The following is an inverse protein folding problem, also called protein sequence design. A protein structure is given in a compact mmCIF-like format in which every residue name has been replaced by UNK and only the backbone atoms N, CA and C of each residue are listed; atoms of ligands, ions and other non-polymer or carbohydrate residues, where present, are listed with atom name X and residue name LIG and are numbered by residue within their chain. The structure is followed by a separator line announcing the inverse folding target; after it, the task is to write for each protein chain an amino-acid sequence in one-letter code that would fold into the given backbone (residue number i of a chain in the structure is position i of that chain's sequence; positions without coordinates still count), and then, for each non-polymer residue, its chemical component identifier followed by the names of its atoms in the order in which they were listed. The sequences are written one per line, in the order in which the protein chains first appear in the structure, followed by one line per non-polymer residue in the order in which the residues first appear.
data_IF_422922869565
#
_entry.id   IF_422922869565
#
_cell.length_a   1.000
_cell.length_b   1.000
_cell.length_c   1.000
_cell.angle_alpha   90.00
_cell.angle_beta   90.00
_cell.angle_gamma   90.00
#
_symmetry.space_group_name_H-M   'P 1'
#
loop_
_entity.id
_entity.type
_entity.pdbx_description
1 polymer ?
#
# COMPACT_ATOMS: atom_id res chain seq x y z
N UNK A 1 1.91 21.52 -33.47
CA UNK A 1 2.57 21.18 -32.50
C UNK A 1 1.95 20.36 -31.35
N UNK A 2 2.29 18.94 -31.54
CA UNK A 2 1.58 18.40 -30.25
C UNK A 2 2.42 17.94 -29.20
N UNK A 3 1.66 18.65 -28.27
CA UNK A 3 2.35 18.37 -26.97
C UNK A 3 1.78 17.07 -26.71
N UNK A 4 2.67 16.15 -26.38
CA UNK A 4 2.39 14.53 -25.55
C UNK A 4 1.65 15.15 -24.39
N UNK A 5 0.41 14.83 -24.27
CA UNK A 5 0.48 15.13 -22.44
C UNK A 5 0.96 13.95 -21.25
N UNK A 6 1.38 14.62 -20.68
CA UNK A 6 2.71 13.54 -19.59
C UNK A 6 1.10 12.38 -18.89
N UNK A 7 1.07 11.04 -19.80
CA UNK A 7 -0.03 10.57 -19.63
C UNK A 7 0.63 9.96 -17.77
N UNK A 8 -0.21 10.17 -17.10
CA UNK A 8 0.33 9.66 -15.78
C UNK A 8 -0.02 8.48 -15.75
N UNK A 9 0.70 7.40 -14.40
CA UNK A 9 0.70 5.43 -14.82
C UNK A 9 -0.89 5.61 -15.06
N UNK A 10 -2.07 5.93 -14.57
CA UNK A 10 -3.83 5.67 -14.62
C UNK A 10 -4.02 6.77 -15.61
N UNK A 11 -5.11 6.42 -16.15
CA UNK A 11 -5.93 7.28 -17.14
C UNK A 11 -6.32 8.28 -16.13
N UNK A 12 -6.84 9.35 -16.94
CA UNK A 12 -7.34 10.47 -16.10
C UNK A 12 -8.79 10.32 -15.78
N UNK A 13 -9.33 9.42 -16.07
CA UNK A 13 -10.92 9.07 -15.53
C UNK A 13 -11.03 8.35 -15.07
N UNK A 14 -9.58 7.55 -14.29
CA UNK A 14 -10.06 6.09 -13.26
C UNK A 14 -10.24 6.71 -12.15
N UNK A 15 -11.18 5.94 -11.33
CA UNK A 15 -11.87 6.25 -10.09
C UNK A 15 -11.33 5.64 -8.98
N UNK A 16 -10.22 5.42 -8.35
CA UNK A 16 -10.07 4.39 -7.55
C UNK A 16 -10.87 4.41 -6.67
N UNK A 17 -11.20 2.83 -5.91
CA UNK A 17 -12.34 1.98 -4.86
C UNK A 17 -11.68 3.00 -3.78
N UNK A 18 -13.21 3.28 -3.18
CA UNK A 18 -13.05 4.12 -1.58
C UNK A 18 -13.28 3.06 -0.46
N UNK A 19 -13.74 2.10 -0.71
CA UNK A 19 -14.25 0.98 -0.15
C UNK A 19 -14.05 -0.15 -0.81
N UNK A 20 -13.35 -1.57 -0.31
CA UNK A 20 -13.72 -2.85 -1.17
C UNK A 20 -13.55 -3.81 0.32
N UNK A 21 -14.56 -4.69 -0.21
CA UNK A 21 -14.58 -6.25 1.33
C UNK A 21 -14.06 -6.88 1.09
N UNK A 22 -12.96 -7.33 2.12
CA UNK A 22 -12.40 -8.46 2.55
C UNK A 22 -12.77 -9.55 2.86
N UNK A 23 -14.24 -9.16 3.68
CA UNK A 23 -14.81 -10.11 4.43
C UNK A 23 -14.17 -10.48 5.91
N UNK A 24 -14.78 -11.49 6.35
CA UNK A 24 -14.94 -11.86 8.19
C UNK A 24 -14.71 -10.46 8.68
N UNK A 25 -15.44 -9.58 8.25
CA UNK A 25 -16.17 -8.28 8.90
C UNK A 25 -14.78 -7.16 9.04
N UNK A 26 -13.76 -7.29 7.85
CA UNK A 26 -12.95 -6.59 7.56
C UNK A 26 -13.05 -5.73 6.19
N UNK A 27 -12.53 -4.57 6.01
CA UNK A 27 -13.06 -3.61 4.39
C UNK A 27 -10.93 -3.08 4.57
N UNK A 28 -11.37 -2.57 3.37
CA UNK A 28 -10.02 -1.83 2.56
C UNK A 28 -10.76 -0.38 2.79
N UNK A 29 -9.94 0.77 2.88
CA UNK A 29 -10.32 2.24 2.41
C UNK A 29 -9.47 3.03 2.43
N UNK A 30 -9.32 4.06 1.57
CA UNK A 30 -8.50 5.22 1.73
C UNK A 30 -7.41 5.57 3.11
N UNK A 31 -6.21 5.47 3.14
CA UNK A 31 -6.03 5.93 4.62
C UNK A 31 -5.99 7.36 4.98
N UNK A 32 -6.26 7.65 6.07
CA UNK A 32 -6.29 9.03 6.82
C UNK A 32 -5.40 9.79 7.26
N UNK A 33 -5.39 10.92 7.55
CA UNK A 33 -4.46 11.59 8.63
C UNK A 33 -5.43 11.47 9.99
N UNK A 34 -6.44 11.01 10.15
CA UNK A 34 -7.20 10.91 11.48
C UNK A 34 -6.67 9.62 12.14
N UNK A 35 -6.12 8.51 11.02
CA UNK A 35 -6.24 7.51 11.56
C UNK A 35 -4.78 7.02 12.07
N UNK A 36 -4.10 7.66 12.55
CA UNK A 36 -2.66 8.04 13.34
C UNK A 36 -2.59 7.36 14.62
N UNK A 37 -3.75 7.77 14.91
CA UNK A 37 -3.81 6.92 16.59
C UNK A 37 -4.33 5.42 16.39
N UNK A 38 -4.60 4.83 15.47
CA UNK A 38 -5.14 3.81 15.55
C UNK A 38 -3.53 2.75 14.36
N UNK A 39 -3.00 3.72 13.89
CA UNK A 39 -2.21 3.60 12.61
C UNK A 39 -0.55 3.48 13.39
N UNK A 40 -0.78 4.38 14.37
CA UNK A 40 0.71 4.52 15.40
C UNK A 40 0.50 2.92 16.58
N UNK A 41 -0.56 2.14 16.55
CA UNK A 41 -0.51 1.13 17.42
C UNK A 41 -0.33 -0.04 16.51
N UNK A 42 -0.68 -0.15 15.08
CA UNK A 42 -0.44 -0.85 14.44
C UNK A 42 1.26 -1.22 13.97
N UNK A 43 1.52 0.11 13.43
CA UNK A 43 2.90 -0.04 12.55
C UNK A 43 3.97 -0.30 13.69
N UNK A 44 3.89 0.78 15.18
CA UNK A 44 4.80 0.26 16.28
C UNK A 44 4.69 -1.21 16.87
N UNK A 45 3.17 -1.81 16.62
CA UNK A 45 3.46 -3.21 17.58
C UNK A 45 3.51 -3.65 16.70
N UNK A 46 4.00 -3.89 15.14
CA UNK A 46 4.57 -4.49 14.48
C UNK A 46 5.80 -4.43 14.07
N UNK A 47 6.35 -3.26 14.56
CA UNK A 47 7.80 -2.79 13.82
C UNK A 47 8.76 -3.49 13.09
N UNK A 48 9.44 -4.49 14.22
CA UNK A 48 10.18 -5.27 14.06
C UNK A 48 10.31 -6.07 12.76
N UNK A 49 9.45 -6.51 12.49
CA UNK A 49 8.85 -7.36 11.49
C UNK A 49 8.96 -6.37 10.14
N UNK A 50 7.93 -5.05 10.16
CA UNK A 50 7.80 -4.17 9.12
C UNK A 50 9.29 -3.72 8.77
N UNK A 51 10.00 -3.13 9.94
CA UNK A 51 11.32 -3.02 9.63
C UNK A 51 12.29 -4.29 8.76
N UNK A 52 12.22 -5.53 8.76
CA UNK A 52 12.84 -6.50 8.15
C UNK A 52 12.32 -6.72 7.15
N UNK A 53 11.11 -6.19 6.68
CA UNK A 53 10.56 -5.62 5.15
C UNK A 53 10.65 -4.83 4.18
N UNK A 54 10.48 -3.19 5.00
CA UNK A 54 10.43 -2.40 4.48
C UNK A 54 11.60 -1.27 4.87
N UNK A 55 12.56 -1.99 5.70
CA UNK A 55 13.81 -0.91 6.13
C UNK A 55 14.93 -0.38 5.41
N UNK A 56 14.63 -1.58 3.95
CA UNK A 56 15.94 -1.73 3.68
C UNK A 56 15.59 -0.75 2.30
N UNK A 57 14.41 -0.43 1.69
CA UNK A 57 14.24 -0.33 0.92
C UNK A 57 12.87 1.35 1.20
N UNK A 58 12.65 1.16 2.10
CA UNK A 58 11.72 2.59 2.54
C UNK A 58 12.54 3.33 3.42
N UNK A 59 13.35 2.80 4.88
CA UNK A 59 14.13 3.19 5.50
C UNK A 59 12.73 3.32 6.88
N UNK A 60 11.47 2.26 6.83
CA UNK A 60 10.28 2.45 7.58
C UNK A 60 9.97 1.22 8.32
N UNK A 61 9.54 1.15 9.17
CA UNK A 61 9.14 2.48 10.16
C UNK A 61 10.17 2.43 11.41
N UNK A 62 10.82 3.38 11.05
CA UNK A 62 12.17 3.82 12.18
C UNK A 62 11.81 3.60 14.00
N UNK A 63 12.43 3.51 14.48
CA UNK A 63 12.09 3.25 15.99
C UNK A 63 11.75 4.46 16.24
N UNK A 64 12.47 5.43 16.16
CA UNK A 64 12.52 6.96 16.41
C UNK A 64 10.73 7.66 15.81
N UNK A 65 10.34 6.75 15.39
CA UNK A 65 8.89 7.31 14.65
C UNK A 65 8.07 7.99 15.56
N UNK A 66 7.88 8.98 15.23
CA UNK A 66 6.97 9.78 16.34
C UNK A 66 5.37 10.06 16.10
N UNK A 67 4.53 10.11 16.55
CA UNK A 67 3.31 10.67 16.52
C UNK A 67 2.37 11.73 15.27
N UNK A 68 3.39 12.74 15.31
CA UNK A 68 3.44 13.90 14.22
C UNK A 68 3.75 13.10 13.22
N UNK A 69 5.26 12.83 13.14
CA UNK A 69 5.65 12.24 11.15
C UNK A 69 4.71 11.08 10.89
N UNK A 70 4.34 10.40 11.62
CA UNK A 70 2.97 9.31 11.52
C UNK A 70 1.89 10.01 11.03
N UNK A 71 1.13 10.58 10.93
CA UNK A 71 -0.17 12.11 11.09
C UNK A 71 0.56 12.61 9.86
N UNK A 72 1.81 13.25 9.80
CA UNK A 72 1.85 13.44 8.46
C UNK A 72 2.44 12.98 7.69
N UNK A 73 2.73 11.82 7.88
CA UNK A 73 3.24 10.73 6.70
C UNK A 73 1.49 9.98 5.95
N UNK A 74 0.76 9.62 6.88
CA UNK A 74 -1.01 9.55 6.56
C UNK A 74 -1.54 10.76 5.37
N UNK A 75 -1.24 11.54 6.19
CA UNK A 75 -1.71 13.13 5.62
C UNK A 75 -1.32 13.16 3.88
N UNK A 76 0.01 13.11 3.85
CA UNK A 76 1.03 12.46 2.69
C UNK A 76 -0.08 11.56 1.65
N UNK A 77 0.04 10.35 2.38
CA UNK A 77 -0.51 9.38 1.67
C UNK A 77 -1.87 9.84 1.00
N UNK A 78 -2.90 10.24 2.23
CA UNK A 78 -4.04 10.75 2.06
C UNK A 78 -4.21 12.05 0.24
N UNK A 79 -3.52 12.83 0.38
CA UNK A 79 -3.12 13.64 -0.87
C UNK A 79 -2.55 13.33 -1.79
N UNK A 80 -1.80 12.07 -1.96
CA UNK A 80 -1.05 11.60 -3.38
C UNK A 80 -2.29 10.52 -3.32
N UNK A 81 -3.16 10.06 -2.94
CA UNK A 81 -4.46 9.43 -3.24
C UNK A 81 -5.43 10.22 -4.16
N UNK A 82 -5.45 11.50 -3.59
CA UNK A 82 -6.35 12.38 -4.27
C UNK A 82 -5.94 13.11 -6.00
N UNK A 83 -4.61 13.12 -6.15
CA UNK A 83 -3.92 13.39 -7.43
C UNK A 83 -3.39 12.08 -8.29
N UNK A 84 -3.52 10.57 -7.87
CA UNK A 84 -3.26 9.96 -7.85
C UNK A 84 -2.12 9.69 -8.37
N UNK A 85 -0.96 9.64 -7.26
CA UNK A 85 0.86 9.53 -7.48
C UNK A 85 0.83 8.30 -6.91
N UNK A 86 -0.39 7.98 -5.80
CA UNK A 86 0.44 6.98 -5.32
C UNK A 86 -1.00 6.55 -4.28
N UNK A 87 -1.39 5.17 -4.21
CA UNK A 87 -2.26 4.78 -2.84
C UNK A 87 -1.80 3.72 -1.59
N UNK A 88 -2.46 4.05 -0.44
CA UNK A 88 -2.20 3.56 0.36
C UNK A 88 -3.41 3.33 1.37
N UNK A 89 -3.97 1.84 1.14
CA UNK A 89 -5.37 1.61 2.02
C UNK A 89 -4.94 0.80 2.98
N UNK A 90 -6.12 0.98 4.12
CA UNK A 90 -5.95 0.59 5.57
C UNK A 90 -6.72 -0.32 5.39
N UNK A 91 -6.35 -1.59 5.67
CA UNK A 91 -7.10 -2.77 6.71
C UNK A 91 -7.74 -2.86 7.95
N UNK A 92 -9.05 -2.49 7.81
CA UNK A 92 -9.51 -1.92 9.21
C UNK A 92 -10.97 -3.17 9.47
N UNK A 93 -11.24 -3.29 10.60
CA UNK A 93 -12.49 -4.14 11.16
C UNK A 93 -13.46 -3.26 10.96
N UNK A 94 -14.74 -3.87 10.76
CA UNK A 94 -16.35 -3.58 10.25
C UNK A 94 -16.75 -1.94 11.07
N UNK A 95 -15.68 -1.43 12.16
CA UNK A 95 -16.18 -0.41 12.97
C UNK A 95 -15.30 0.29 13.30
N UNK A 96 -14.28 0.32 12.09
CA UNK A 96 -12.78 1.07 12.29
C UNK A 96 -12.08 1.07 13.63
N UNK A 97 -11.93 0.29 14.31
CA UNK A 97 -11.93 0.26 15.63
C UNK A 97 -10.20 0.33 15.98
N UNK A 98 -9.71 -0.55 14.81
CA UNK A 98 -8.35 -1.33 14.77
C UNK A 98 -7.86 -1.36 13.00
N UNK A 99 -6.60 -0.53 12.96
CA UNK A 99 -6.07 -0.75 11.77
C UNK A 99 -5.11 -2.03 11.76
N UNK A 100 -5.42 -2.99 11.04
CA UNK A 100 -5.02 -4.35 10.84
C UNK A 100 -3.65 -4.71 9.53
N UNK A 101 -3.54 -3.54 8.63
CA UNK A 101 -2.49 -4.05 8.00
C UNK A 101 -2.38 -2.34 6.90
N UNK A 102 -2.02 -2.39 5.47
CA UNK A 102 -2.33 -1.75 4.86
C UNK A 102 -1.39 -2.60 3.22
N UNK A 103 -2.29 -1.85 2.57
CA UNK A 103 -2.25 -2.31 1.37
C UNK A 103 -1.47 -0.48 0.15
N UNK A 104 -0.40 -1.35 -0.09
CA UNK A 104 0.32 -0.10 -1.16
C UNK A 104 0.20 -0.19 -2.30
N UNK A 105 -0.17 1.03 -3.61
CA UNK A 105 0.11 0.64 -4.90
C UNK A 105 0.56 1.54 -5.42
N UNK A 106 1.44 1.60 -6.05
CA UNK A 106 2.86 2.79 -6.29
C UNK A 106 3.04 2.69 -8.05
N UNK A 107 3.33 3.73 -8.55
CA UNK A 107 3.74 3.53 -9.71
C UNK A 107 5.01 3.01 -10.13
N UNK A 108 5.38 1.81 -10.82
CA UNK A 108 6.58 1.34 -10.75
C UNK A 108 7.53 2.04 -11.16
N UNK A 109 9.04 1.84 -9.87
CA UNK A 109 10.20 2.70 -10.01
C UNK A 109 11.57 1.49 -10.78
N UNK A 110 10.83 0.71 -10.99
CA UNK A 110 11.97 -0.53 -11.97
C UNK A 110 11.12 -1.16 -13.18
N UNK A 111 12.07 -1.66 -14.46
CA UNK A 111 11.44 -1.43 -15.53
C UNK A 111 10.39 -2.87 -15.50
N UNK A 112 9.62 -3.41 -16.93
CA UNK A 112 8.61 -4.60 -16.80
C UNK A 112 7.52 -4.82 -15.56
N UNK A 113 6.97 -3.66 -15.22
CA UNK A 113 5.74 -3.85 -14.76
C UNK A 113 5.00 -2.18 -14.74
N UNK A 114 3.31 -2.11 -14.60
CA UNK A 114 2.94 -0.75 -14.73
C UNK A 114 2.23 -0.58 -13.51
N UNK A 115 2.73 -1.45 -12.64
CA UNK A 115 2.45 -0.81 -10.78
C UNK A 115 3.53 -1.63 -9.90
N UNK A 116 3.61 -1.02 -8.88
CA UNK A 116 4.23 -2.03 -7.65
C UNK A 116 3.58 -1.90 -6.50
N UNK A 117 3.55 -2.88 -6.04
CA UNK A 117 1.99 -3.46 -5.44
C UNK A 117 2.45 -4.24 -3.92
N UNK A 118 2.64 -4.02 -3.03
CA UNK A 118 3.06 -4.70 -1.54
C UNK A 118 1.67 -4.22 -0.01
N UNK A 119 1.13 -5.23 0.54
CA UNK A 119 0.69 -5.20 1.86
C UNK A 119 1.43 -6.25 2.92
N UNK A 120 0.76 -5.29 3.64
CA UNK A 120 1.13 -6.37 5.35
C UNK A 120 -0.36 -6.49 6.13
N UNK A 121 0.51 -6.99 7.13
CA UNK A 121 -1.07 -7.25 8.03
C UNK A 121 -0.05 -7.10 9.63
N UNK A 122 -0.40 -6.67 10.68
CA UNK A 122 -0.50 -6.36 11.74
C UNK A 122 0.37 -8.13 12.36
N UNK A 123 1.26 -8.45 13.78
CA UNK A 123 1.76 -9.20 13.99
C UNK A 123 0.84 -10.39 14.33
N UNK A 124 -0.54 -10.28 14.86
CA UNK A 124 -1.26 -10.80 15.44
C UNK A 124 -2.36 -11.66 14.31
N UNK A 125 -2.63 -10.74 13.21
CA UNK A 125 -3.09 -11.66 11.90
C UNK A 125 -2.35 -12.24 11.37
N UNK A 126 -0.43 -12.92 11.53
CA UNK A 126 -0.08 -13.64 10.71
C UNK A 126 -0.51 -14.55 10.92
N UNK A 127 -0.94 -15.55 9.85
CA UNK A 127 -1.12 -16.33 9.74
C UNK A 127 -2.61 -17.20 9.77
N UNK A 128 -3.58 -16.35 9.77
CA UNK A 128 -4.32 -16.11 10.24
C UNK A 128 -5.97 -15.97 9.03
N UNK A 129 -6.64 -16.22 9.17
CA UNK A 129 -7.78 -16.29 7.92
C UNK A 129 -8.24 -14.61 7.33
N UNK A 130 -7.59 -13.32 8.35
CA UNK A 130 -7.56 -12.34 7.73
C UNK A 130 -6.58 -12.28 6.71
N UNK A 131 -5.31 -12.70 7.77
CA UNK A 131 -4.12 -12.07 5.99
C UNK A 131 -4.39 -13.14 4.79
N UNK A 132 -4.88 -14.66 5.26
CA UNK A 132 -5.36 -15.50 3.58
C UNK A 132 -6.37 -14.48 3.45
N UNK A 133 -7.31 -14.41 3.46
CA UNK A 133 -8.28 -13.68 3.22
C UNK A 133 -7.92 -11.70 2.07
N UNK A 134 -7.12 -11.20 2.63
CA UNK A 134 -6.32 -10.16 2.46
C UNK A 134 -5.27 -10.54 0.37
N UNK A 135 -4.38 -11.55 1.06
CA UNK A 135 -3.72 -12.58 0.29
C UNK A 135 -4.31 -12.98 -1.05
N UNK A 136 -5.25 -13.59 -0.76
CA UNK A 136 -6.28 -14.07 -2.00
C UNK A 136 -7.24 -12.91 -2.64
N UNK A 137 -7.51 -11.38 -1.49
CA UNK A 137 -8.13 -10.02 -2.25
C UNK A 137 -7.32 -9.56 -2.92
N UNK A 138 -6.50 -9.04 -2.40
CA UNK A 138 -5.41 -8.42 -3.20
C UNK A 138 -5.29 -8.15 -4.66
N UNK A 139 -4.89 -9.39 -5.46
CA UNK A 139 -4.27 -9.96 -6.62
C UNK A 139 -5.51 -10.10 -7.86
N UNK A 140 -6.72 -10.35 -6.84
CA UNK A 140 -8.18 -10.54 -7.47
C UNK A 140 -9.17 -8.98 -8.11
N UNK A 141 -9.09 -7.95 -6.81
CA UNK A 141 -9.37 -6.96 -6.66
C UNK A 141 -8.90 -5.79 -7.87
N UNK A 142 -6.94 -5.83 -8.01
CA UNK A 142 -6.23 -5.17 -9.08
C UNK A 142 -6.61 -5.94 -10.43
N UNK A 143 -6.59 -6.66 -10.45
CA UNK A 143 -7.01 -7.47 -11.87
C UNK A 143 -8.80 -7.21 -12.15
N UNK A 144 -9.76 -7.15 -11.11
CA UNK A 144 -10.70 -6.61 -11.69
C UNK A 144 -11.35 -4.82 -12.00
N UNK A 145 -10.50 -4.15 -11.10
CA UNK A 145 -10.98 -3.18 -10.32
C UNK A 145 -10.10 -1.70 -11.26
N UNK A 146 -8.73 -1.99 -11.65
CA UNK A 146 -7.66 -1.28 -11.92
C UNK A 146 -7.04 -1.64 -13.15
N UNK A 147 -7.01 -0.45 -13.61
CA UNK A 147 -6.45 -0.01 -15.37
C UNK A 147 -4.99 -0.91 -15.30
N UNK A 148 -4.51 -1.95 -14.58
CA UNK A 148 -3.51 -2.42 -15.06
C UNK A 148 -3.43 -3.62 -15.85
N UNK A 149 -1.87 -3.93 -16.68
CA UNK A 149 -1.62 -5.07 -17.57
C UNK A 149 -0.81 -5.94 -16.56
N UNK A 150 0.28 -5.48 -15.76
CA UNK A 150 1.58 -5.59 -15.52
C UNK A 150 1.73 -5.44 -14.06
N UNK A 151 0.85 -5.43 -13.14
CA UNK A 151 1.11 -5.28 -12.03
C UNK A 151 2.10 -5.93 -11.60
N UNK A 152 2.93 -5.71 -10.17
CA UNK A 152 4.40 -6.39 -9.52
C UNK A 152 3.83 -6.47 -8.30
N UNK A 153 3.48 -7.66 -7.82
CA UNK A 153 3.42 -7.65 -6.10
C UNK A 153 4.83 -8.08 -5.42
N UNK A 154 5.61 -6.65 -4.71
CA UNK A 154 6.71 -7.08 -4.49
C UNK A 154 6.68 -7.54 -2.83
N UNK A 155 7.26 -8.49 -2.40
CA UNK A 155 7.59 -9.42 -1.43
C UNK A 155 6.66 -10.72 -1.71
N UNK A 156 6.38 -11.11 -2.38
CA UNK A 156 5.39 -12.27 -3.28
C UNK A 156 5.62 -12.61 -4.16
N UNK A 157 5.91 -11.89 -5.46
CA UNK A 157 5.98 -12.34 -6.77
C UNK A 157 7.88 -12.33 -6.62
N UNK A 158 8.32 -11.62 -6.23
CA UNK A 158 9.86 -11.48 -6.13
C UNK A 158 10.13 -10.63 -5.03
N UNK A 159 11.25 -11.25 -4.26
CA UNK A 159 11.37 -10.30 -3.03
C UNK A 159 11.95 -9.28 -2.74
N UNK A 160 12.07 -8.28 -2.17
CA UNK A 160 12.64 -7.00 -1.65
C UNK A 160 13.82 -6.93 -2.25
N UNK A 161 14.90 -7.93 -1.57
CA UNK A 161 16.15 -7.35 -2.53
C UNK A 161 16.13 -8.15 -4.35
N UNK A 162 15.65 -8.62 -4.85
CA UNK A 162 15.59 -8.80 -5.78
C UNK A 162 14.96 -7.80 -6.69
N UNK A 163 13.93 -6.84 -6.06
CA UNK A 163 13.14 -5.88 -6.86
C UNK A 163 14.59 -4.85 -6.17
N UNK A 164 14.87 -4.60 -5.58
CA UNK A 164 15.88 -3.55 -5.34
C UNK A 164 17.08 -3.74 -5.96
N UNK A 165 17.83 -5.16 -6.23
CA UNK A 165 18.53 -5.24 -7.42
C UNK A 165 18.30 -4.66 -8.91
N UNK A 166 17.68 -4.50 -9.51
CA UNK A 166 16.22 -3.93 -10.76
C UNK A 166 16.87 -2.54 -10.51
N UNK A 167 17.72 -2.42 -11.93
CA UNK A 167 17.77 -1.06 -12.24
C UNK A 167 16.40 -0.54 -12.20
N UNK A 168 17.19 1.19 -11.58
CA UNK A 168 15.71 2.29 -12.01
C UNK A 168 15.28 2.47 -13.12
N UNK A 169 14.01 2.77 -13.43
CA UNK A 169 13.83 3.66 -14.36
C UNK A 169 14.08 4.84 -14.84
N UNK A 170 14.60 5.17 -15.59
CA UNK A 170 14.60 6.46 -16.24
C UNK A 170 14.04 7.98 -16.35
N UNK A 171 13.94 8.68 -15.08
CA UNK A 171 12.95 9.64 -15.30
C UNK A 171 13.02 10.73 -16.00
#
# INVERSE_FOLDING_TARGET
MSTTPTTGWLPASFVHPTHVEVGLGHHLRPIRAEDVDLDMVAVMGSRERLWSIYGDAWGWPPASMTHEQDREDLARHAAEMVTHESFNYALLDTDETALLGCVYIDPPEKPGADAEISWWVVDECVGTDVEAALDALVPRWIAADWPLEQPRYVGRDLSWAEWAALPDLSR
#
